data_IF_061371856309
#
_entry.id   IF_061371856309
#
_cell.length_a   1.000
_cell.length_b   1.000
_cell.length_c   1.000
_cell.angle_alpha   90.00
_cell.angle_beta   90.00
_cell.angle_gamma   90.00
#
_symmetry.space_group_name_H-M   'P 1'
#
loop_
_entity.id
_entity.type
_entity.pdbx_description
1 polymer ?
#
# COMPACT_ATOMS: atom_id res chain seq x y z
N UNK A 1 -2.62 -16.63 12.64
CA UNK A 1 -1.83 -16.32 14.23
C UNK A 1 -1.16 -15.54 14.13
N UNK A 2 0.08 -16.48 12.77
CA UNK A 2 1.54 -15.87 12.92
C UNK A 2 1.82 -14.37 12.33
N UNK A 3 0.87 -14.02 11.54
CA UNK A 3 0.65 -12.05 10.76
C UNK A 3 0.83 -11.49 12.39
N UNK A 4 0.02 -12.13 13.30
CA UNK A 4 -0.45 -11.44 14.39
C UNK A 4 1.03 -10.69 15.60
N UNK A 5 1.26 -12.03 15.68
CA UNK A 5 2.89 -11.99 16.40
C UNK A 5 4.05 -11.27 15.42
N UNK A 6 3.64 -11.56 13.94
CA UNK A 6 4.41 -10.75 13.45
C UNK A 6 4.57 -9.60 13.74
N UNK A 7 3.00 -8.64 13.73
CA UNK A 7 2.35 -7.02 13.97
C UNK A 7 2.92 -6.78 15.53
N UNK A 8 2.77 -7.51 16.26
CA UNK A 8 3.23 -7.43 17.64
C UNK A 8 4.57 -7.40 17.91
N UNK A 9 5.30 -8.03 17.47
CA UNK A 9 6.87 -7.81 17.39
C UNK A 9 7.57 -6.87 16.33
N UNK A 10 6.89 -6.22 15.62
CA UNK A 10 7.16 -5.20 14.87
C UNK A 10 6.98 -3.58 15.82
N UNK A 11 5.69 -4.13 16.54
CA UNK A 11 5.73 -2.96 17.41
C UNK A 11 6.10 -2.92 18.64
N UNK A 12 6.51 -4.02 19.46
CA UNK A 12 7.43 -4.30 20.32
C UNK A 12 9.09 -2.75 19.80
N UNK A 13 9.76 -3.53 18.85
CA UNK A 13 10.79 -2.81 18.69
C UNK A 13 10.35 -1.48 18.40
N UNK A 14 9.31 -0.63 17.68
CA UNK A 14 8.96 0.33 17.61
C UNK A 14 8.88 0.52 18.83
N UNK A 15 8.17 0.38 20.10
CA UNK A 15 7.98 1.12 21.14
C UNK A 15 9.30 0.95 22.13
N UNK A 16 10.64 0.24 21.62
CA UNK A 16 11.62 0.15 22.12
C UNK A 16 12.49 1.13 21.29
N UNK A 17 12.49 1.59 20.01
CA UNK A 17 13.27 2.97 19.56
C UNK A 17 12.80 4.14 19.47
N UNK A 18 11.30 4.13 20.16
CA UNK A 18 10.67 5.52 20.25
C UNK A 18 9.87 5.94 19.03
N UNK A 19 9.54 5.11 18.19
CA UNK A 19 8.90 5.07 16.60
C UNK A 19 7.54 5.21 16.40
N UNK A 20 6.74 5.84 17.16
CA UNK A 20 5.29 5.73 17.40
C UNK A 20 4.49 6.01 16.17
N UNK A 21 5.19 6.52 14.97
CA UNK A 21 3.80 6.66 13.51
C UNK A 21 4.54 5.99 12.71
N UNK A 22 3.71 5.88 11.57
CA UNK A 22 4.50 5.15 10.03
C UNK A 22 5.75 5.39 9.64
N UNK A 23 5.58 6.96 9.75
CA UNK A 23 6.21 7.73 9.09
C UNK A 23 7.44 8.47 10.06
N UNK A 24 7.47 8.17 11.28
CA UNK A 24 8.68 7.93 12.11
C UNK A 24 9.89 7.21 11.63
N UNK A 25 11.29 8.18 11.45
CA UNK A 25 12.21 7.50 11.02
C UNK A 25 13.89 7.48 12.24
N UNK A 26 14.39 6.74 11.66
CA UNK A 26 15.34 7.14 12.26
C UNK A 26 16.33 7.75 11.96
N UNK A 27 17.49 8.50 12.36
CA UNK A 27 18.33 9.03 11.41
C UNK A 27 20.00 8.38 12.13
N UNK A 28 21.02 8.80 11.40
CA UNK A 28 22.59 8.70 11.60
C UNK A 28 22.60 7.80 13.19
N UNK A 29 23.23 6.74 13.16
CA UNK A 29 23.09 6.63 14.73
C UNK A 29 25.26 6.89 15.24
N UNK A 30 25.64 7.79 14.54
CA UNK A 30 27.04 7.59 15.07
C UNK A 30 27.44 7.76 16.52
N UNK A 31 26.54 8.58 17.14
CA UNK A 31 26.72 9.05 18.57
C UNK A 31 26.73 7.68 19.60
N UNK A 32 25.54 6.98 18.70
CA UNK A 32 25.09 5.89 20.02
C UNK A 32 26.30 4.58 19.25
N UNK A 33 26.70 4.33 18.34
CA UNK A 33 27.67 3.63 18.05
C UNK A 33 29.10 4.04 18.82
N UNK A 34 29.40 5.34 18.55
CA UNK A 34 30.43 5.90 19.56
C UNK A 34 30.71 5.25 20.81
N UNK A 35 29.30 5.48 21.78
CA UNK A 35 29.14 5.11 22.98
C UNK A 35 29.13 3.72 22.72
N UNK A 36 28.86 2.59 21.79
CA UNK A 36 29.26 1.68 21.98
C UNK A 36 30.71 1.19 21.88
N UNK A 37 30.97 1.40 20.71
CA UNK A 37 32.47 0.98 20.97
C UNK A 37 33.42 1.26 22.38
N UNK A 38 33.17 2.44 22.54
CA UNK A 38 34.04 2.84 23.26
C UNK A 38 33.60 1.96 25.28
N UNK A 39 32.86 1.04 24.80
CA UNK A 39 32.45 0.24 26.08
C UNK A 39 32.10 -1.32 25.87
N UNK A 40 32.48 -1.61 24.47
CA UNK A 40 32.25 -2.69 23.79
C UNK A 40 33.60 -4.12 24.29
N UNK A 41 32.68 -4.98 25.39
CA UNK A 41 33.89 -5.99 25.59
C UNK A 41 33.22 -7.36 24.53
N UNK A 42 33.69 -7.92 23.65
CA UNK A 42 33.54 -8.84 23.04
C UNK A 42 33.03 -9.84 24.01
N UNK A 43 32.12 -10.64 23.77
CA UNK A 43 31.21 -11.80 24.37
C UNK A 43 31.09 -13.43 23.73
N UNK A 44 31.59 -14.11 23.99
CA UNK A 44 31.76 -15.38 23.72
C UNK A 44 30.24 -15.76 23.15
N UNK A 45 29.22 -16.09 23.97
CA UNK A 45 27.99 -16.08 23.80
C UNK A 45 27.00 -14.80 24.28
N UNK A 46 27.37 -14.22 23.19
CA UNK A 46 25.81 -13.21 22.92
C UNK A 46 24.48 -13.48 23.74
N UNK A 47 23.91 -14.22 23.34
CA UNK A 47 22.75 -14.69 23.43
C UNK A 47 22.24 -15.51 25.21
N UNK A 48 23.28 -15.89 25.50
CA UNK A 48 23.23 -16.51 27.08
C UNK A 48 23.46 -15.21 27.99
N UNK A 49 24.28 -14.29 27.69
CA UNK A 49 24.88 -13.12 28.30
C UNK A 49 23.34 -12.42 27.87
N UNK A 50 22.63 -11.55 27.19
CA UNK A 50 21.71 -11.16 27.26
C UNK A 50 20.52 -11.75 27.70
N UNK A 51 20.66 -12.96 28.03
CA UNK A 51 19.40 -13.65 28.17
C UNK A 51 19.54 -13.54 29.83
N UNK A 52 20.95 -13.28 30.76
CA UNK A 52 21.33 -13.13 32.02
C UNK A 52 20.93 -11.70 31.95
N UNK A 53 21.48 -10.81 31.51
CA UNK A 53 20.79 -9.23 31.82
C UNK A 53 19.30 -9.20 31.84
N UNK A 54 18.42 -10.00 30.81
CA UNK A 54 17.26 -9.74 31.29
C UNK A 54 16.77 -10.53 32.70
N UNK A 55 17.38 -11.29 32.91
CA UNK A 55 16.60 -12.06 34.30
C UNK A 55 17.43 -10.92 35.17
N UNK A 56 18.79 -10.39 35.70
CA UNK A 56 18.91 -9.08 36.23
C UNK A 56 18.25 -7.87 35.83
N UNK A 57 17.65 -7.56 35.10
CA UNK A 57 17.14 -6.41 34.90
C UNK A 57 15.28 -6.19 35.47
N UNK A 58 14.93 -7.37 35.80
CA UNK A 58 14.10 -7.90 36.72
C UNK A 58 14.17 -7.05 38.00
N UNK A 59 14.92 -6.70 38.68
CA UNK A 59 15.73 -6.28 39.88
C UNK A 59 17.20 -5.08 39.47
N UNK A 60 17.06 -4.14 38.96
CA UNK A 60 17.92 -3.35 38.43
C UNK A 60 18.04 -2.00 39.52
N UNK A 61 19.82 -1.99 39.87
CA UNK A 61 19.90 -0.71 40.25
C UNK A 61 19.46 0.54 39.99
N UNK A 62 19.67 1.16 41.15
CA UNK A 62 18.78 2.89 41.00
C UNK A 62 18.85 3.58 39.62
N UNK A 63 20.25 3.27 39.51
CA UNK A 63 20.55 4.27 38.28
C UNK A 63 20.48 3.60 37.23
N UNK A 64 19.99 2.17 36.76
CA UNK A 64 19.48 1.74 35.67
C UNK A 64 17.78 1.92 35.19
N UNK A 65 17.30 1.87 36.77
CA UNK A 65 15.81 1.71 37.28
C UNK A 65 15.62 3.48 36.75
N UNK A 66 16.39 4.19 36.87
CA UNK A 66 16.16 5.49 36.62
C UNK A 66 16.13 6.57 35.11
N UNK A 67 17.05 5.83 34.68
CA UNK A 67 17.55 6.23 33.34
C UNK A 67 16.16 5.41 32.51
N UNK A 68 16.09 3.74 32.98
CA UNK A 68 14.88 3.58 31.74
C UNK A 68 13.45 4.14 32.28
N UNK A 69 13.30 4.63 33.74
CA UNK A 69 12.20 5.15 33.84
C UNK A 69 12.11 6.73 32.86
N UNK A 70 13.11 7.43 32.54
CA UNK A 70 12.72 7.77 31.10
C UNK A 70 12.76 8.20 29.60
N UNK A 71 13.15 6.80 29.76
CA UNK A 71 12.88 5.88 28.15
C UNK A 71 11.32 6.08 27.97
N UNK A 72 10.62 5.48 29.08
CA UNK A 72 9.39 4.64 29.19
C UNK A 72 8.56 5.90 29.04
N UNK A 73 8.97 7.19 30.35
CA UNK A 73 8.38 8.17 29.93
C UNK A 73 8.13 8.87 28.55
N UNK A 74 9.32 8.81 28.38
CA UNK A 74 9.09 9.85 26.73
C UNK A 74 8.66 8.70 25.85
N UNK A 75 8.38 7.54 25.69
CA UNK A 75 7.57 7.06 24.98
C UNK A 75 6.45 6.87 25.00
N UNK A 76 5.92 6.87 26.36
CA UNK A 76 4.30 7.18 26.86
C UNK A 76 4.00 8.60 26.45
N UNK A 77 4.86 9.31 26.45
CA UNK A 77 4.57 10.98 25.83
C UNK A 77 4.44 11.62 25.01
N UNK A 78 4.90 10.47 24.15
CA UNK A 78 4.80 10.49 22.69
C UNK A 78 3.59 9.39 21.90
N UNK A 79 3.14 8.28 22.88
CA UNK A 79 2.27 7.55 22.25
C UNK A 79 1.07 8.37 22.49
N UNK A 80 1.15 9.10 24.12
CA UNK A 80 -0.31 10.36 24.29
C UNK A 80 -0.75 11.10 23.13
N UNK A 81 0.54 11.94 22.42
CA UNK A 81 0.36 12.48 21.66
C UNK A 81 -0.14 12.07 20.21
N UNK A 82 0.33 10.61 20.16
CA UNK A 82 0.62 10.37 18.30
C UNK A 82 -1.32 9.78 18.10
N UNK A 83 -1.15 9.88 16.83
CA UNK A 83 -2.28 9.46 16.67
C UNK A 83 -2.23 8.05 15.44
N UNK A 84 -3.46 7.55 15.41
CA UNK A 84 -3.04 6.17 14.91
C UNK A 84 -3.07 4.56 15.01
N UNK A 85 -3.05 3.71 14.31
CA UNK A 85 -2.92 2.24 14.99
C UNK A 85 -2.08 1.51 15.79
N UNK A 86 -0.51 2.16 15.35
CA UNK A 86 0.39 2.01 15.68
C UNK A 86 0.92 2.35 17.63
N UNK A 87 0.74 4.09 17.88
CA UNK A 87 0.02 4.11 18.94
C UNK A 87 -0.27 3.33 19.74
N UNK A 88 -2.06 3.04 19.10
CA UNK A 88 -2.73 2.56 19.97
C UNK A 88 -2.28 1.15 20.38
N UNK A 89 -1.83 0.33 19.30
CA UNK A 89 -1.02 -1.05 19.90
C UNK A 89 -0.06 -0.97 20.91
N UNK A 90 0.83 -0.07 20.71
CA UNK A 90 2.18 0.69 21.49
C UNK A 90 1.60 0.65 23.03
N UNK A 91 0.62 1.74 23.07
CA UNK A 91 -0.21 1.59 24.21
C UNK A 91 -1.35 0.54 25.17
N UNK A 92 -1.10 -0.28 24.39
CA UNK A 92 -1.61 -1.84 24.89
C UNK A 92 -0.41 -2.64 25.52
N UNK A 93 0.84 -2.44 25.57
CA UNK A 93 1.91 -3.23 26.18
C UNK A 93 1.96 -2.57 27.40
N UNK A 94 2.09 -3.39 28.41
CA UNK A 94 2.41 -3.55 29.50
C UNK A 94 3.45 -2.40 30.16
N UNK A 95 3.20 -1.69 30.83
CA UNK A 95 5.03 -0.59 30.64
C UNK A 95 5.62 -1.05 31.93
N UNK A 96 5.64 -2.45 32.60
CA UNK A 96 6.45 -3.11 33.45
C UNK A 96 7.31 -3.59 32.78
N UNK A 97 6.52 -4.41 31.13
CA UNK A 97 7.46 -5.56 30.62
C UNK A 97 8.46 -3.77 29.85
N UNK A 98 7.66 -3.03 29.42
CA UNK A 98 8.65 -1.88 28.91
C UNK A 98 9.64 -1.44 29.77
N UNK A 99 9.68 -1.17 30.86
CA UNK A 99 10.56 -0.83 32.00
C UNK A 99 11.53 -1.65 32.40
N UNK A 100 11.36 -3.16 31.75
CA UNK A 100 11.89 -4.09 32.41
C UNK A 100 12.90 -4.36 30.78
N UNK A 101 12.52 -4.09 29.70
CA UNK A 101 13.05 -3.69 28.40
C UNK A 101 14.01 -3.08 28.57
N UNK A 102 13.86 -1.68 28.80
CA UNK A 102 14.85 -0.53 28.55
C UNK A 102 15.39 -1.10 29.91
N UNK A 103 15.64 -1.59 31.04
CA UNK A 103 16.38 -1.66 32.23
C UNK A 103 17.35 -2.86 31.55
N UNK A 104 17.19 -4.20 30.82
CA UNK A 104 18.18 -4.72 30.32
C UNK A 104 18.71 -4.06 29.11
N UNK A 105 18.14 -3.28 28.20
CA UNK A 105 19.24 -1.98 27.26
C UNK A 105 20.15 -1.20 28.03
N UNK A 106 19.66 -0.28 28.82
CA UNK A 106 20.80 0.06 29.38
C UNK A 106 21.76 -0.98 30.61
N UNK A 107 21.64 -1.96 31.23
CA UNK A 107 22.72 -2.81 31.33
C UNK A 107 23.17 -3.58 30.28
N UNK A 108 23.08 -3.69 29.43
CA UNK A 108 23.80 -4.25 28.49
C UNK A 108 24.54 -2.93 27.89
N UNK A 109 24.91 -1.75 28.48
CA UNK A 109 25.86 -0.48 28.06
C UNK A 109 25.41 0.53 26.86
N UNK A 110 24.09 -0.19 26.64
CA UNK A 110 23.67 1.34 25.39
C UNK A 110 23.25 2.47 25.74
N UNK A 111 22.97 3.51 25.21
CA UNK A 111 22.21 4.74 25.87
C UNK A 111 21.01 4.62 25.69
N UNK A 112 20.78 4.09 24.61
CA UNK A 112 18.73 3.41 24.40
C UNK A 112 18.91 2.70 23.16
N UNK A 113 18.17 1.99 22.69
CA UNK A 113 17.64 1.26 21.75
C UNK A 113 17.44 2.10 20.59
N UNK A 114 18.43 1.86 19.54
CA UNK A 114 18.65 3.14 18.60
C UNK A 114 19.59 1.56 17.39
N UNK A 115 19.15 0.72 16.58
CA UNK A 115 19.78 0.21 15.47
C UNK A 115 20.04 1.26 14.93
N UNK A 116 21.42 1.03 13.48
CA UNK A 116 21.69 1.39 12.91
C UNK A 116 21.22 0.65 11.51
N UNK A 117 20.54 1.78 11.08
CA UNK A 117 19.53 1.60 9.73
C UNK A 117 19.91 1.78 8.37
N UNK A 118 21.60 2.68 8.86
CA UNK A 118 22.16 3.39 7.35
C UNK A 118 23.16 2.51 7.36
N UNK A 119 24.35 2.50 8.08
CA UNK A 119 25.56 0.72 8.43
C UNK A 119 25.25 -0.37 7.84
N UNK A 120 25.98 -1.09 8.64
CA UNK A 120 26.31 -2.74 8.06
C UNK A 120 25.00 -3.60 9.17
N UNK A 121 24.46 -3.85 9.05
CA UNK A 121 23.39 -4.60 9.32
C UNK A 121 23.67 -5.95 10.39
N UNK A 122 24.85 -6.35 10.00
CA UNK A 122 25.46 -7.59 10.39
C UNK A 122 26.86 -7.19 11.53
N UNK A 123 26.58 -5.66 11.53
CA UNK A 123 28.12 -5.23 12.47
C UNK A 123 27.52 -5.97 14.29
N UNK A 124 28.57 -5.56 15.03
CA UNK A 124 28.20 -6.22 15.85
C UNK A 124 27.21 -5.52 17.18
N UNK A 125 27.02 -4.19 16.83
CA UNK A 125 26.16 -3.04 17.53
C UNK A 125 24.86 -3.20 16.84
N UNK A 126 24.45 -3.84 15.62
CA UNK A 126 23.12 -4.24 14.91
C UNK A 126 22.80 -5.29 15.48
N UNK A 127 23.61 -6.66 15.67
CA UNK A 127 23.89 -7.95 15.94
C UNK A 127 22.93 -7.82 17.71
N UNK A 128 23.80 -7.26 18.54
CA UNK A 128 23.73 -6.89 19.73
C UNK A 128 21.94 -6.15 20.20
N UNK A 129 21.40 -5.28 19.44
CA UNK A 129 19.95 -4.98 19.36
C UNK A 129 19.07 -5.57 18.74
N UNK A 130 19.40 -6.83 17.81
CA UNK A 130 18.08 -7.85 17.62
C UNK A 130 18.28 -8.83 18.33
N UNK A 131 19.00 -8.67 19.11
CA UNK A 131 19.42 -10.39 19.88
C UNK A 131 18.63 -9.66 21.38
N UNK A 132 19.02 -8.22 21.79
CA UNK A 132 18.17 -7.70 22.94
C UNK A 132 16.23 -7.72 22.53
N UNK A 133 15.88 -7.23 21.47
CA UNK A 133 14.57 -6.89 20.98
C UNK A 133 14.33 -8.23 20.75
N UNK A 134 14.55 -9.63 20.52
CA UNK A 134 13.79 -10.83 20.45
C UNK A 134 14.48 -11.67 22.00
N UNK A 135 14.61 -11.04 22.89
CA UNK A 135 14.99 -11.30 24.04
C UNK A 135 14.15 -10.93 25.27
N UNK A 136 14.32 -9.60 25.27
CA UNK A 136 13.05 -8.76 26.01
C UNK A 136 11.28 -9.05 25.18
N UNK A 137 11.33 -9.34 24.15
CA UNK A 137 10.12 -9.89 23.80
C UNK A 137 9.56 -11.21 23.94
N UNK A 138 10.28 -11.98 23.91
CA UNK A 138 10.22 -13.11 24.39
C UNK A 138 9.89 -13.65 26.19
N UNK A 139 10.72 -12.83 26.72
CA UNK A 139 10.32 -12.56 28.27
C UNK A 139 8.98 -11.70 28.53
N UNK A 140 8.66 -10.76 27.83
CA UNK A 140 7.78 -9.88 28.14
C UNK A 140 5.91 -11.05 27.35
N UNK A 141 6.49 -11.54 26.59
CA UNK A 141 5.50 -12.93 26.23
C UNK A 141 5.08 -13.76 26.84
N UNK A 142 6.38 -14.35 27.50
CA UNK A 142 6.43 -15.67 28.64
C UNK A 142 5.98 -14.90 29.77
N UNK A 143 5.68 -13.60 30.86
CA UNK A 143 4.97 -12.86 31.46
C UNK A 143 3.46 -12.45 31.17
N UNK A 144 3.20 -12.69 30.02
CA UNK A 144 1.93 -12.70 30.11
C UNK A 144 1.38 -11.07 29.48
N UNK A 145 2.31 -10.00 28.93
CA UNK A 145 2.59 -8.36 28.99
C UNK A 145 1.75 -8.16 27.37
N UNK A 146 2.15 -9.14 26.74
CA UNK A 146 1.40 -9.08 25.64
C UNK A 146 0.13 -9.54 25.24
N UNK A 147 -0.73 -10.17 26.03
CA UNK A 147 -1.47 -10.56 26.15
C UNK A 147 -2.91 -9.86 24.93
N UNK A 148 -2.85 -8.31 25.05
CA UNK A 148 -3.77 -7.57 24.54
C UNK A 148 -3.51 -7.38 22.64
N UNK A 149 -2.14 -7.67 22.79
CA UNK A 149 -2.04 -8.24 21.02
C UNK A 149 -2.42 -9.15 20.76
N UNK A 150 -2.22 -10.39 21.44
CA UNK A 150 -2.83 -11.90 20.39
C UNK A 150 -1.85 -12.31 20.32
N UNK A 151 -0.70 -12.62 20.86
CA UNK A 151 0.57 -12.97 20.37
C UNK A 151 0.52 -14.88 20.52
N UNK A 152 1.06 -15.12 19.69
CA UNK A 152 1.25 -16.64 19.80
C UNK A 152 2.49 -16.85 20.24
N UNK A 153 2.25 -17.69 21.25
CA UNK A 153 3.25 -18.19 22.52
C UNK A 153 4.25 -18.91 21.55
N UNK A 154 3.96 -19.65 20.97
CA UNK A 154 4.85 -20.81 19.97
C UNK A 154 5.17 -20.39 18.98
N UNK A 155 4.62 -18.88 18.18
CA UNK A 155 5.71 -18.20 17.53
C UNK A 155 6.53 -17.08 18.23
N UNK A 156 6.36 -16.77 19.23
CA UNK A 156 6.87 -15.78 19.80
C UNK A 156 8.51 -16.79 20.22
N UNK A 157 8.31 -17.85 20.81
CA UNK A 157 9.28 -19.13 21.32
C UNK A 157 10.58 -18.99 19.99
N UNK A 158 10.02 -19.04 18.82
CA UNK A 158 10.78 -19.24 17.89
C UNK A 158 11.83 -18.17 17.39
N UNK A 159 12.95 -18.53 18.09
CA UNK A 159 13.86 -17.18 17.71
C UNK A 159 14.53 -16.90 16.54
N UNK A 160 14.69 -17.77 15.61
CA UNK A 160 14.82 -17.95 13.73
C UNK A 160 13.92 -17.16 13.91
N UNK A 161 12.80 -17.31 13.58
CA UNK A 161 11.32 -17.11 13.13
C UNK A 161 11.60 -15.08 13.66
N UNK A 162 11.94 -14.74 14.54
CA UNK A 162 11.61 -13.46 15.09
C UNK A 162 12.94 -12.78 14.55
N UNK A 163 14.18 -13.27 14.42
CA UNK A 163 15.57 -13.04 13.67
C UNK A 163 14.91 -12.29 12.78
N UNK A 164 14.44 -13.23 12.09
CA UNK A 164 13.84 -12.73 10.48
C UNK A 164 12.97 -11.72 9.93
N UNK A 165 11.97 -11.74 11.07
CA UNK A 165 11.17 -10.91 11.66
C UNK A 165 11.55 -9.12 11.64
N UNK A 166 13.14 -8.92 12.70
CA UNK A 166 13.72 -7.94 13.21
C UNK A 166 14.64 -7.89 11.76
N UNK A 167 15.06 -8.43 10.91
CA UNK A 167 16.10 -8.42 9.66
C UNK A 167 15.18 -7.58 8.89
N UNK A 168 14.15 -8.26 8.44
CA UNK A 168 13.20 -7.88 7.57
C UNK A 168 12.10 -6.26 7.74
N UNK A 169 11.78 -6.21 9.13
CA UNK A 169 11.28 -5.02 9.62
C UNK A 169 13.14 -3.75 9.25
N UNK A 170 13.77 -3.95 9.57
CA UNK A 170 14.99 -2.80 9.69
C UNK A 170 15.67 -2.49 8.55
N UNK A 171 15.18 -3.40 7.51
CA UNK A 171 15.66 -3.24 5.60
C UNK A 171 13.97 -2.37 5.52
N UNK A 172 13.06 -2.41 5.90
CA UNK A 172 11.85 -1.94 5.55
C UNK A 172 12.58 -0.23 6.07
N UNK A 173 12.59 -0.20 7.35
CA UNK A 173 12.92 0.52 8.11
C UNK A 173 14.15 1.89 7.26
N UNK A 174 14.73 1.07 6.83
CA UNK A 174 16.27 2.00 6.31
C UNK A 174 15.71 2.55 5.02
N UNK A 175 14.60 1.86 3.99
CA UNK A 175 14.43 2.77 3.11
C UNK A 175 13.46 3.67 3.44
N UNK A 176 12.99 3.39 4.29
CA UNK A 176 12.03 4.73 4.93
C UNK A 176 12.60 5.55 5.20
N UNK A 177 13.49 5.48 6.24
CA UNK A 177 14.46 6.64 6.70
C UNK A 177 15.49 7.25 5.46
N UNK A 178 16.37 6.65 4.68
CA UNK A 178 16.71 6.88 3.42
C UNK A 178 15.90 7.63 2.47
N UNK A 179 14.73 7.54 2.76
CA UNK A 179 13.75 8.30 1.92
C UNK A 179 13.21 9.89 2.58
N UNK A 180 13.19 9.71 3.50
CA UNK A 180 13.18 10.82 4.49
C UNK A 180 14.14 11.48 4.45
N UNK A 181 15.06 11.01 4.13
CA UNK A 181 16.27 12.13 4.49
C UNK A 181 16.68 12.60 2.97
N UNK A 182 16.56 11.74 1.65
CA UNK A 182 16.64 12.82 0.81
C UNK A 182 14.86 13.60 0.24
N UNK A 183 13.82 13.50 0.50
CA UNK A 183 12.73 14.30 0.59
C UNK A 183 11.95 13.95 1.81
N UNK A 184 11.81 14.74 2.56
CA UNK A 184 10.59 14.49 4.02
C UNK A 184 9.33 14.65 3.38
N UNK A 185 9.09 15.58 2.81
CA UNK A 185 7.51 15.10 2.01
C UNK A 185 7.39 14.38 1.25
N UNK A 186 8.18 13.43 0.71
CA UNK A 186 7.66 12.11 -0.11
C UNK A 186 6.75 10.94 0.75
N UNK A 187 7.16 11.50 2.31
CA UNK A 187 6.57 10.23 3.53
C UNK A 187 5.38 10.86 3.27
N UNK A 188 4.65 11.99 3.11
CA UNK A 188 3.53 12.16 3.23
C UNK A 188 2.75 12.14 2.06
N UNK A 189 3.72 12.52 1.37
CA UNK A 189 2.87 11.69 -0.39
C UNK A 189 2.63 10.68 -0.24
N UNK A 190 3.47 9.38 0.10
CA UNK A 190 3.50 8.63 -0.10
C UNK A 190 2.41 8.02 0.42
N UNK A 191 1.95 8.26 1.74
CA UNK A 191 1.36 7.35 3.11
C UNK A 191 -0.53 8.28 2.54
N UNK A 192 -0.36 9.66 1.62
CA UNK A 192 -1.72 9.97 0.63
C UNK A 192 -1.74 9.19 -0.48
N UNK A 193 -0.89 8.99 -1.24
CA UNK A 193 -1.03 7.85 -2.64
C UNK A 193 -1.46 6.38 -2.04
N UNK A 194 -1.08 6.21 -0.92
CA UNK A 194 -1.36 4.62 -0.50
C UNK A 194 -3.01 4.54 -0.08
N UNK A 195 -3.45 5.53 0.46
CA UNK A 195 -4.54 5.57 0.90
C UNK A 195 -5.55 6.47 0.19
N UNK A 196 -5.19 6.91 -0.57
CA UNK A 196 -6.24 6.82 -2.12
C UNK A 196 -6.06 5.72 -2.94
N UNK A 197 -5.25 5.16 -3.26
CA UNK A 197 -4.91 3.42 -3.83
C UNK A 197 -6.36 2.78 -3.29
N UNK A 198 -6.16 3.26 -1.54
CA UNK A 198 -6.93 1.74 -1.26
C UNK A 198 -8.58 2.36 -1.16
N UNK A 199 -8.92 3.52 -0.88
CA UNK A 199 -9.73 4.36 -1.25
C UNK A 199 -10.55 4.04 -2.88
N UNK A 200 -9.99 4.08 -3.53
CA UNK A 200 -10.30 3.70 -5.03
C UNK A 200 -10.67 1.84 -5.51
N UNK A 201 -9.55 1.23 -4.82
CA UNK A 201 -9.67 -0.47 -4.59
C UNK A 201 -10.86 -0.55 -3.66
N UNK A 202 -11.74 0.20 -2.80
CA UNK A 202 -13.13 -0.11 -2.15
C UNK A 202 -14.30 0.10 -3.08
N UNK A 203 -14.10 1.75 -3.63
CA UNK A 203 -15.04 1.90 -4.67
C UNK A 203 -14.94 1.08 -6.11
N UNK A 204 -14.06 0.75 -6.45
CA UNK A 204 -14.27 -0.47 -7.36
C UNK A 204 -14.60 -1.56 -7.11
N UNK A 205 -14.76 -2.00 -6.08
CA UNK A 205 -15.27 -3.57 -5.44
C UNK A 205 -16.44 -3.48 -5.13
N UNK A 206 -16.86 -2.01 -4.65
CA UNK A 206 -18.67 -1.91 -4.48
C UNK A 206 -19.00 -2.07 -5.78
N UNK A 207 -18.74 -1.06 -6.52
CA UNK A 207 -19.41 -1.09 -8.09
C UNK A 207 -19.06 -2.35 -8.68
N UNK A 208 -18.04 -3.06 -8.90
CA UNK A 208 -17.88 -4.08 -9.07
C UNK A 208 -19.11 -5.27 -8.83
N UNK A 209 -19.68 -5.77 -7.51
CA UNK A 209 -20.55 -6.27 -7.06
C UNK A 209 -21.97 -6.12 -7.46
N UNK A 210 -21.79 -4.68 -7.44
CA UNK A 210 -23.22 -4.09 -7.72
C UNK A 210 -23.68 -4.16 -9.29
N UNK A 211 -22.53 -4.13 -10.24
CA UNK A 211 -22.37 -4.16 -11.46
C UNK A 211 -23.04 -5.58 -11.80
N UNK A 212 -22.17 -6.77 -11.30
CA UNK A 212 -22.34 -8.41 -11.45
C UNK A 212 -24.38 -8.18 -10.77
N UNK A 213 -24.60 -7.78 -10.11
CA UNK A 213 -26.04 -7.33 -9.13
C UNK A 213 -26.91 -7.14 -10.64
N UNK A 214 -26.83 -6.29 -10.99
CA UNK A 214 -27.44 -5.68 -12.31
C UNK A 214 -27.38 -6.51 -13.29
N UNK A 215 -26.74 -7.62 -13.67
CA UNK A 215 -26.24 -8.22 -14.76
C UNK A 215 -25.63 -7.53 -16.15
N UNK A 216 -25.30 -6.35 -15.97
CA UNK A 216 -24.68 -5.77 -16.49
C UNK A 216 -23.44 -6.54 -17.25
N UNK A 217 -23.19 -5.90 -18.75
CA UNK A 217 -21.98 -7.09 -19.37
C UNK A 217 -20.37 -7.62 -19.04
N UNK A 218 -20.31 -8.34 -19.13
CA UNK A 218 -19.12 -8.99 -18.53
C UNK A 218 -17.90 -7.41 -19.11
N UNK A 219 -17.69 -7.33 -20.26
CA UNK A 219 -16.67 -5.71 -20.43
C UNK A 219 -17.26 -5.12 -19.27
N UNK A 220 -18.71 -4.14 -19.95
CA UNK A 220 -18.52 -3.22 -18.50
C UNK A 220 -18.42 -3.74 -17.14
N UNK A 221 -18.39 -4.64 -16.71
CA UNK A 221 -18.36 -4.84 -15.22
C UNK A 221 -16.82 -5.12 -15.36
N UNK A 222 -15.87 -5.74 -16.02
CA UNK A 222 -14.30 -5.68 -16.19
C UNK A 222 -14.32 -4.11 -15.89
N UNK A 223 -14.37 -3.32 -16.61
CA UNK A 223 -14.07 -2.03 -17.50
C UNK A 223 -14.30 -1.10 -16.01
N UNK A 224 -15.19 -1.59 -14.99
CA UNK A 224 -15.68 -0.75 -13.22
C UNK A 224 -14.79 -1.58 -12.26
N UNK A 225 -14.40 -2.68 -12.80
CA UNK A 225 -13.27 -3.47 -12.06
C UNK A 225 -11.61 -3.42 -12.22
N UNK A 226 -11.67 -2.17 -12.64
CA UNK A 226 -10.02 -1.22 -12.65
C UNK A 226 -9.86 -0.54 -11.84
N UNK A 227 -9.40 -0.57 -10.86
CA UNK A 227 -9.53 1.03 -9.87
C UNK A 227 -9.06 2.12 -10.57
N UNK A 228 -8.22 2.37 -11.48
CA UNK A 228 -7.13 3.48 -12.13
C UNK A 228 -8.40 4.01 -12.68
N UNK A 229 -9.78 3.37 -13.16
CA UNK A 229 -11.00 4.17 -13.77
C UNK A 229 -11.55 5.13 -12.53
N UNK A 230 -11.91 4.64 -11.65
CA UNK A 230 -12.23 5.44 -10.33
C UNK A 230 -11.58 6.72 -10.05
N UNK A 231 -12.31 7.31 -9.38
CA UNK A 231 -11.89 8.87 -8.92
C UNK A 231 -11.79 8.49 -7.52
N UNK A 232 -10.42 9.51 -7.23
CA UNK A 232 -10.46 9.39 -5.40
C UNK A 232 -10.99 10.42 -4.57
N UNK A 233 -11.82 11.07 -4.55
CA UNK A 233 -12.35 11.80 -3.75
C UNK A 233 -14.01 12.15 -4.75
N UNK A 234 -14.50 11.62 -4.48
CA UNK A 234 -16.22 11.66 -5.28
C UNK A 234 -16.92 12.48 -4.56
N UNK A 235 -16.84 13.83 -4.28
CA UNK A 235 -17.47 14.56 -3.33
C UNK A 235 -18.10 15.55 -4.18
N UNK A 236 -19.41 15.55 -4.44
CA UNK A 236 -20.46 16.58 -5.44
C UNK A 236 -20.35 17.81 -4.56
N UNK A 237 -20.41 19.07 -5.66
CA UNK A 237 -20.08 20.62 -5.48
C UNK A 237 -21.40 20.77 -4.65
N UNK A 238 -22.52 20.77 -5.24
CA UNK A 238 -23.31 20.77 -4.71
C UNK A 238 -24.64 19.38 -4.38
N UNK A 239 -25.00 19.30 -2.97
CA UNK A 239 -25.64 17.87 -2.25
C UNK A 239 -26.52 17.83 -3.10
N UNK A 240 -27.08 16.79 -3.65
CA UNK A 240 -28.36 16.37 -3.70
C UNK A 240 -29.30 16.36 -3.17
N UNK A 241 -30.84 16.71 -3.22
CA UNK A 241 -31.35 16.46 -1.92
C UNK A 241 -32.28 15.37 -2.93
N UNK A 242 -32.50 13.97 -1.87
CA UNK A 242 -33.37 12.84 -1.79
C UNK A 242 -34.51 13.30 -1.47
N UNK A 243 -35.60 13.44 -1.80
CA UNK A 243 -37.25 13.77 -1.21
C UNK A 243 -37.43 12.31 -0.90
N UNK A 244 -37.61 11.93 0.10
CA UNK A 244 -38.75 10.94 0.97
C UNK A 244 -39.89 11.73 0.89
N UNK A 245 -41.10 10.99 0.47
CA UNK A 245 -42.68 11.53 0.74
C UNK A 245 -42.84 11.47 3.03
N UNK A 246 -42.73 12.52 2.98
CA UNK A 246 -42.57 12.64 4.76
C UNK A 246 -41.45 13.11 5.78
N UNK A 247 -39.92 13.24 5.15
CA UNK A 247 -38.82 13.13 5.91
C UNK A 247 -38.22 14.39 5.12
N UNK A 248 -37.55 14.62 5.98
CA UNK A 248 -36.34 16.02 5.42
C UNK A 248 -35.59 15.58 4.84
N UNK A 249 -35.21 16.73 3.42
CA UNK A 249 -34.51 15.76 2.23
C UNK A 249 -32.54 15.43 2.95
N UNK A 250 -32.52 14.61 2.73
CA UNK A 250 -30.76 14.30 2.88
C UNK A 250 -29.98 14.24 1.46
N UNK A 251 -29.15 15.10 2.22
CA UNK A 251 -28.37 15.49 1.25
C UNK A 251 -27.14 14.30 0.67
N UNK A 252 -27.32 14.07 -0.37
CA UNK A 252 -26.13 13.12 -1.28
C UNK A 252 -24.56 13.72 -1.49
N UNK A 253 -23.26 13.15 -1.19
CA UNK A 253 -22.29 14.12 -0.88
C UNK A 253 -21.54 13.64 -2.05
N UNK A 254 -21.59 12.31 -2.25
CA UNK A 254 -20.65 11.24 -3.03
C UNK A 254 -20.94 10.73 -4.32
N UNK A 255 -20.60 11.10 -5.24
CA UNK A 255 -20.98 10.32 -6.87
C UNK A 255 -19.60 10.33 -7.53
N UNK A 256 -19.20 9.61 -8.48
CA UNK A 256 -18.11 9.74 -9.62
C UNK A 256 -18.08 10.92 -10.24
N UNK A 257 -16.89 11.49 -9.84
CA UNK A 257 -16.41 12.39 -10.53
C UNK A 257 -16.02 12.65 -12.20
N UNK A 258 -16.76 13.47 -13.24
CA UNK A 258 -16.05 13.27 -14.31
C UNK A 258 -14.15 13.17 -14.39
N UNK A 259 -13.61 12.57 -15.47
CA UNK A 259 -12.19 12.35 -15.13
C UNK A 259 -11.91 12.71 -17.30
N UNK A 260 -11.03 13.23 -17.29
CA UNK A 260 -10.31 13.95 -17.93
C UNK A 260 -10.06 12.49 -19.02
N UNK A 261 -10.66 12.65 -20.05
CA UNK A 261 -10.33 11.69 -21.37
C UNK A 261 -11.14 10.67 -21.06
N UNK A 262 -11.91 10.20 -20.08
CA UNK A 262 -13.41 9.64 -19.89
C UNK A 262 -14.49 9.43 -20.41
N UNK A 263 -15.19 8.12 -20.80
CA UNK A 263 -16.17 8.33 -21.72
C UNK A 263 -17.17 9.03 -20.44
N UNK A 264 -18.36 9.78 -20.87
CA UNK A 264 -19.18 10.54 -20.34
C UNK A 264 -20.09 9.20 -19.99
N UNK A 265 -20.96 8.69 -21.20
CA UNK A 265 -21.44 7.20 -20.82
C UNK A 265 -21.04 6.63 -19.44
N UNK A 266 -19.78 6.21 -18.85
CA UNK A 266 -19.21 5.68 -18.06
C UNK A 266 -19.57 6.19 -16.90
N UNK A 267 -18.69 7.09 -17.12
CA UNK A 267 -19.37 8.47 -15.78
C UNK A 267 -20.65 8.52 -15.16
N UNK A 268 -21.49 8.24 -16.03
CA UNK A 268 -23.00 8.07 -16.01
C UNK A 268 -23.74 6.42 -15.34
N UNK A 269 -22.85 5.74 -15.49
CA UNK A 269 -22.85 4.25 -15.18
C UNK A 269 -22.59 4.13 -13.80
N UNK A 270 -21.19 4.50 -13.88
CA UNK A 270 -20.66 4.72 -11.82
C UNK A 270 -21.69 5.52 -11.21
N UNK A 271 -21.97 6.72 -11.29
CA UNK A 271 -23.27 7.52 -10.76
C UNK A 271 -24.47 6.52 -10.46
N UNK A 272 -25.41 5.81 -12.22
CA UNK A 272 -26.26 4.80 -11.24
C UNK A 272 -26.09 3.91 -10.12
N UNK A 273 -24.55 3.47 -10.20
CA UNK A 273 -24.24 1.76 -9.84
C UNK A 273 -24.42 2.54 -8.12
N UNK A 274 -23.74 3.79 -8.08
CA UNK A 274 -23.72 5.05 -6.66
C UNK A 274 -25.13 4.67 -6.17
N UNK A 275 -25.74 5.37 -6.60
CA UNK A 275 -27.40 5.92 -6.79
C UNK A 275 -28.09 4.29 -5.99
N UNK A 276 -27.94 3.35 -6.61
CA UNK A 276 -28.24 1.98 -6.21
C UNK A 276 -27.37 1.43 -5.02
N UNK A 277 -26.27 1.31 -4.86
CA UNK A 277 -25.15 1.04 -3.59
C UNK A 277 -26.00 1.77 -2.33
N UNK A 278 -26.16 3.02 -2.49
CA UNK A 278 -26.72 3.59 -1.53
C UNK A 278 -28.40 3.44 -1.26
N UNK A 279 -29.08 3.70 -2.22
CA UNK A 279 -30.32 2.87 -1.96
C UNK A 279 -30.33 2.10 -1.13
N UNK A 280 -29.61 0.78 -1.41
CA UNK A 280 -29.55 -0.63 -0.85
C UNK A 280 -29.23 -0.76 0.34
N UNK A 281 -28.36 0.36 0.80
CA UNK A 281 -28.02 0.95 2.11
C UNK A 281 -29.20 1.44 2.74
N UNK A 282 -29.76 2.73 2.56
CA UNK A 282 -30.85 3.06 2.71
C UNK A 282 -31.71 2.31 3.67
N UNK A 283 -32.18 1.29 2.58
CA UNK A 283 -32.76 0.40 2.99
C UNK A 283 -32.71 -0.76 4.16
N UNK A 284 -31.64 -0.87 4.05
CA UNK A 284 -31.02 -1.93 4.98
C UNK A 284 -29.62 -1.17 6.44
N UNK A 285 -29.89 -0.75 6.47
CA UNK A 285 -29.29 0.40 8.01
C UNK A 285 -28.42 -0.60 8.96
N UNK A 286 -27.47 -1.38 8.15
CA UNK A 286 -26.52 -2.10 9.02
C UNK A 286 -25.86 -2.13 7.89
N UNK A 287 -24.33 -1.77 9.40
CA UNK A 287 -23.20 -0.89 8.95
C UNK A 287 -22.32 0.21 8.81
N UNK A 288 -21.56 1.04 9.01
CA UNK A 288 -21.02 2.03 8.30
C UNK A 288 -21.51 2.28 7.39
N UNK A 289 -21.90 3.58 7.21
CA UNK A 289 -22.64 4.82 6.01
C UNK A 289 -21.47 4.40 5.06
N UNK A 290 -21.57 3.78 3.17
CA UNK A 290 -20.69 4.15 2.77
C UNK A 290 -20.05 4.90 2.99
N UNK A 291 -18.86 5.27 2.77
CA UNK A 291 -17.94 6.11 3.18
C UNK A 291 -18.19 7.63 2.46
N UNK A 292 -18.63 8.24 3.35
CA UNK A 292 -19.04 10.06 3.10
C UNK A 292 -17.79 10.01 3.78
N UNK A 293 -16.60 9.95 3.74
CA UNK A 293 -15.72 11.02 4.54
C UNK A 293 -15.97 12.45 3.86
N UNK A 294 -16.50 13.55 4.53
CA UNK A 294 -15.87 15.00 3.75
C UNK A 294 -14.81 14.56 3.96
N UNK A 295 -13.71 14.91 2.96
CA UNK A 295 -12.61 15.56 2.86
C UNK A 295 -13.46 16.57 2.47
N UNK A 296 -12.90 17.68 3.48
CA UNK A 296 -13.79 19.04 3.48
C UNK A 296 -12.50 19.72 2.14
N UNK A 297 -11.22 19.50 1.92
CA UNK A 297 -10.73 20.29 0.83
C UNK A 297 -11.26 19.53 -0.14
N UNK A 298 -11.86 20.11 -0.74
CA UNK A 298 -12.29 19.89 -2.79
C UNK A 298 -10.91 19.75 -3.55
N UNK A 299 -9.92 18.61 -3.47
CA UNK A 299 -9.12 18.41 -4.25
C UNK A 299 -9.59 19.02 -5.42
N UNK A 300 -8.34 20.42 -5.85
CA UNK A 300 -8.50 21.04 -7.83
C UNK A 300 -9.02 19.58 -8.22
N UNK A 301 -10.17 19.88 -9.22
CA UNK A 301 -11.26 18.77 -10.40
C UNK A 301 -9.36 18.15 -10.52
N UNK A 302 -9.52 17.06 -10.08
CA UNK A 302 -8.07 16.22 -10.65
C UNK A 302 -6.63 16.54 -10.96
N UNK A 303 -6.25 17.25 -9.79
CA UNK A 303 -4.52 17.08 -10.55
C UNK A 303 -4.38 15.09 -11.12
N UNK A 304 -4.18 15.51 -12.36
CA UNK A 304 -4.81 14.74 -13.40
C UNK A 304 -3.71 12.92 -12.19
N UNK A 305 -4.64 11.80 -12.22
CA UNK A 305 -3.46 10.99 -12.35
C UNK A 305 -2.74 11.10 -13.94
N UNK A 306 -1.70 11.26 -14.03
CA UNK A 306 -0.93 12.12 -15.23
C UNK A 306 -0.85 10.37 -15.79
N UNK A 307 -1.42 9.07 -15.10
CA UNK A 307 -0.85 7.96 -15.52
C UNK A 307 -2.32 7.60 -16.12
N UNK A 308 -2.43 7.31 -17.48
CA UNK A 308 -3.57 6.58 -18.12
C UNK A 308 -3.49 4.96 -17.50
N UNK A 309 -4.85 4.98 -17.29
CA UNK A 309 -5.72 3.38 -16.80
C UNK A 309 -4.62 2.26 -17.29
N UNK A 310 -4.04 1.07 -16.64
CA UNK A 310 -3.36 -0.02 -16.76
C UNK A 310 -4.08 -0.81 -18.33
N UNK A 311 -3.18 -0.82 -19.24
CA UNK A 311 -3.88 -1.69 -20.19
C UNK A 311 -4.49 -2.82 -19.68
N UNK A 312 -3.65 -3.67 -19.43
CA UNK A 312 -4.05 -5.39 -18.16
C UNK A 312 -4.46 -4.67 -17.08
N UNK A 313 -5.28 -5.41 -15.79
CA UNK A 313 -5.03 -5.30 -14.76
C UNK A 313 -5.75 -6.38 -13.92
N UNK A 314 -5.64 -7.25 -12.99
CA UNK A 314 -6.27 -8.00 -12.05
C UNK A 314 -7.40 -7.59 -11.71
N UNK A 315 -8.84 -7.85 -11.77
CA UNK A 315 -9.90 -7.47 -11.46
C UNK A 315 -10.06 -7.62 -9.78
N UNK A 316 -11.21 -7.69 -8.66
CA UNK A 316 -11.15 -7.48 -7.65
C UNK A 316 -11.73 -8.38 -6.89
N UNK A 317 -11.99 -9.84 -8.30
CA UNK A 317 -12.15 -10.98 -7.87
C UNK A 317 -10.88 -11.84 -7.67
N UNK A 318 -10.35 -11.36 -8.30
CA UNK A 318 -8.37 -12.01 -8.26
C UNK A 318 -8.26 -13.08 -9.64
N UNK A 319 -9.57 -13.71 -10.36
CA UNK A 319 -9.19 -14.71 -11.16
C UNK A 319 -8.74 -14.50 -12.49
N UNK A 320 -8.21 -13.39 -12.68
CA UNK A 320 -8.27 -13.40 -14.49
C UNK A 320 -7.71 -11.74 -14.54
N UNK A 321 -6.40 -11.95 -15.32
CA UNK A 321 -6.12 -10.61 -15.81
C UNK A 321 -7.16 -10.45 -16.75
N UNK A 322 -7.20 -8.63 -17.47
CA UNK A 322 -8.02 -7.87 -17.81
C UNK A 322 -7.93 -6.85 -18.13
N UNK A 323 -8.26 -6.85 -19.50
CA UNK A 323 -7.85 -5.80 -20.99
C UNK A 323 -8.65 -4.53 -20.33
N UNK A 324 -8.30 -3.68 -20.56
CA UNK A 324 -9.16 -2.11 -20.16
C UNK A 324 -9.67 -2.08 -21.46
N UNK A 325 -11.43 -2.13 -21.63
CA UNK A 325 -11.72 -1.89 -22.64
C UNK A 325 -11.48 -0.36 -23.50
N UNK A 326 -11.21 0.15 -24.87
CA UNK A 326 -11.36 1.20 -25.70
C UNK A 326 -12.23 2.25 -25.12
N UNK A 327 -13.06 1.85 -24.81
CA UNK A 327 -14.16 2.79 -24.34
C UNK A 327 -14.44 3.45 -22.76
N UNK A 328 -13.36 2.85 -22.63
CA UNK A 328 -12.81 3.78 -21.01
C UNK A 328 -12.70 5.25 -21.74
N UNK A 329 -12.36 5.54 -23.16
CA UNK A 329 -11.78 6.76 -23.43
C UNK A 329 -13.16 7.31 -23.91
N UNK A 330 -13.19 8.88 -23.97
CA UNK A 330 -14.36 9.59 -24.79
C UNK A 330 -13.49 9.43 -26.51
N UNK A 331 -14.09 9.17 -27.36
CA UNK A 331 -13.65 9.18 -29.02
C UNK A 331 -12.64 10.33 -29.12
N UNK A 332 -13.29 11.63 -28.63
CA UNK A 332 -12.28 12.72 -28.84
C UNK A 332 -11.00 12.47 -28.27
N UNK A 333 -11.21 12.13 -27.21
CA UNK A 333 -9.82 12.53 -26.09
C UNK A 333 -9.02 11.51 -27.06
N UNK A 334 -9.46 9.63 -27.71
CA UNK A 334 -8.91 8.81 -27.69
C UNK A 334 -8.48 9.35 -28.94
N UNK A 335 -8.78 10.25 -29.94
CA UNK A 335 -8.73 10.11 -31.42
C UNK A 335 -7.56 11.43 -31.15
N UNK A 336 -7.52 12.30 -30.94
CA UNK A 336 -6.89 13.90 -30.26
C UNK A 336 -5.69 14.43 -29.77
N UNK A 337 -6.00 13.67 -27.99
CA UNK A 337 -5.11 13.71 -27.16
C UNK A 337 -4.04 12.35 -26.81
N UNK A 338 -4.54 11.47 -27.22
CA UNK A 338 -3.56 9.97 -26.83
C UNK A 338 -2.61 9.97 -28.43
N UNK A 339 -1.27 10.30 -28.09
CA UNK A 339 -0.16 9.67 -28.60
C UNK A 339 -0.39 7.82 -29.83
N UNK A 340 0.19 8.14 -30.54
CA UNK A 340 0.18 6.59 -31.57
C UNK A 340 0.30 5.44 -30.77
N UNK A 341 1.48 5.55 -29.99
CA UNK A 341 1.85 4.44 -28.55
C UNK A 341 0.47 4.16 -28.07
N UNK A 342 0.39 5.11 -27.63
CA UNK A 342 -0.87 5.21 -26.02
C UNK A 342 -2.04 4.62 -26.72
N UNK A 343 -2.34 4.49 -28.21
CA UNK A 343 -3.46 4.45 -28.60
C UNK A 343 -3.20 2.74 -28.95
N UNK A 344 -1.69 2.35 -29.44
CA UNK A 344 -1.23 0.96 -29.77
C UNK A 344 -2.22 0.31 -28.45
N UNK A 345 -1.43 0.22 -26.88
CA UNK A 345 -1.84 -0.06 -25.85
C UNK A 345 -3.25 -0.70 -25.84
N UNK A 346 -4.28 0.24 -26.72
CA UNK A 346 -5.89 -0.58 -26.10
C UNK A 346 -6.21 -0.65 -27.71
N UNK A 347 -5.74 -0.79 -28.78
CA UNK A 347 -6.02 -1.12 -29.96
C UNK A 347 -7.00 -2.22 -30.14
N UNK A 348 -6.28 -3.71 -29.74
CA UNK A 348 -6.64 -4.88 -29.68
C UNK A 348 -7.66 -4.94 -28.05
N UNK A 349 -8.20 -3.75 -27.30
CA UNK A 349 -8.75 -4.36 -26.40
C UNK A 349 -10.33 -4.75 -26.43
N UNK A 350 -10.84 -3.85 -27.99
CA UNK A 350 -12.11 -3.50 -28.52
C UNK A 350 -12.89 -2.57 -27.42
N UNK A 351 -14.60 -2.58 -27.61
CA UNK A 351 -15.61 -1.84 -27.10
C UNK A 351 -16.46 -2.48 -25.99
N UNK A 352 -16.67 -2.28 -25.27
CA UNK A 352 -17.70 -2.57 -23.97
C UNK A 352 -18.98 -2.13 -23.90
N UNK A 353 -19.05 -0.81 -24.54
CA UNK A 353 -20.31 0.30 -24.85
C UNK A 353 -20.72 0.20 -25.92
N UNK A 354 -22.03 1.01 -25.76
CA UNK A 354 -22.38 0.93 -27.48
C UNK A 354 -21.84 2.76 -27.98
N UNK A 355 -22.26 2.95 -29.32
CA UNK A 355 -21.92 4.27 -29.32
C UNK A 355 -22.61 5.58 -29.10
N UNK A 356 -21.61 6.95 -29.10
CA UNK A 356 -22.13 8.01 -28.44
C UNK A 356 -23.71 8.57 -29.19
N UNK A 357 -24.46 7.65 -29.35
CA UNK A 357 -26.01 9.08 -29.23
C UNK A 357 -26.61 9.10 -28.08
N UNK A 358 -26.38 10.63 -27.35
CA UNK A 358 -26.74 10.84 -26.41
C UNK A 358 -28.76 10.13 -26.25
N UNK A 359 -29.30 10.14 -26.59
CA UNK A 359 -30.59 9.27 -26.63
C UNK A 359 -30.42 7.37 -26.36
N UNK A 360 -29.30 7.14 -26.20
CA UNK A 360 -28.92 5.89 -26.04
C UNK A 360 -28.45 5.68 -24.83
N UNK A 361 -27.75 6.59 -23.77
CA UNK A 361 -27.30 6.41 -22.39
C UNK A 361 -28.36 6.25 -21.39
N UNK A 362 -29.40 5.44 -21.40
CA UNK A 362 -29.74 5.25 -20.10
C UNK A 362 -29.50 3.76 -19.60
N UNK A 363 -28.58 3.30 -18.47
CA UNK A 363 -27.98 2.05 -17.97
C UNK A 363 -29.54 0.93 -18.20
N UNK A 364 -30.87 1.56 -18.08
CA UNK A 364 -31.60 0.21 -18.03
C UNK A 364 -31.55 -0.20 -19.43
N UNK A 365 -31.26 0.44 -20.56
CA UNK A 365 -31.53 -0.39 -21.73
C UNK A 365 -30.52 -1.25 -22.61
N UNK A 366 -31.63 -1.87 -23.14
CA UNK A 366 -31.31 -3.51 -23.15
C UNK A 366 -30.14 -4.03 -23.58
N UNK A 367 -28.99 -3.03 -24.18
CA UNK A 367 -27.71 -3.10 -24.34
C UNK A 367 -26.58 -3.44 -23.55
N UNK A 368 -27.35 -2.91 -22.07
CA UNK A 368 -26.09 -2.75 -21.37
C UNK A 368 -25.96 -4.48 -20.58
N UNK A 369 -27.30 -4.84 -20.31
CA UNK A 369 -27.25 -6.18 -19.93
C UNK A 369 -27.80 -7.49 -21.60
N UNK A 370 -27.10 -6.80 -22.52
CA UNK A 370 -27.40 -8.09 -23.72
C UNK A 370 -26.23 -9.24 -23.66
N UNK A 371 -26.38 -9.98 -24.18
CA UNK A 371 -25.70 -11.22 -24.44
C UNK A 371 -24.30 -10.42 -25.20
N UNK A 372 -22.95 -10.86 -24.90
CA UNK A 372 -22.04 -11.00 -25.90
C UNK A 372 -22.05 -10.82 -27.05
N UNK A 373 -22.61 -12.04 -27.48
CA UNK A 373 -22.95 -12.33 -29.25
C UNK A 373 -23.65 -11.14 -29.70
N UNK A 374 -24.84 -10.98 -29.49
CA UNK A 374 -26.05 -10.19 -29.94
C UNK A 374 -24.96 -8.84 -30.10
N UNK A 375 -24.52 -8.11 -28.70
CA UNK A 375 -23.89 -7.04 -29.09
C UNK A 375 -22.59 -6.98 -30.41
N UNK A 376 -22.10 -7.33 -30.14
CA UNK A 376 -20.97 -7.44 -31.07
C UNK A 376 -21.36 -7.27 -32.74
N UNK A 377 -22.72 -7.68 -32.50
CA UNK A 377 -23.38 -7.93 -34.21
C UNK A 377 -24.09 -6.29 -34.50
N UNK A 378 -24.53 -5.89 -33.17
CA UNK A 378 -25.49 -5.10 -32.97
C UNK A 378 -24.94 -3.65 -33.05
N UNK A 379 -24.05 -3.45 -31.98
CA UNK A 379 -24.00 -2.11 -31.30
C UNK A 379 -21.89 -2.07 -31.83
N UNK A 380 -21.38 -3.11 -31.59
CA UNK A 380 -19.85 -3.11 -31.43
C UNK A 380 -19.08 -2.29 -33.35
N UNK A 381 -19.54 -2.62 -34.34
CA UNK A 381 -19.17 -1.74 -35.15
C UNK A 381 -19.57 -0.27 -35.29
N UNK A 382 -20.77 0.41 -35.03
CA UNK A 382 -20.48 1.46 -35.03
C UNK A 382 -19.64 2.07 -33.74
N UNK A 383 -20.12 1.63 -32.89
CA UNK A 383 -18.86 2.21 -31.74
C UNK A 383 -17.38 2.12 -31.96
N UNK A 384 -16.94 0.96 -32.61
CA UNK A 384 -15.40 1.04 -33.06
C UNK A 384 -15.39 2.18 -33.96
N UNK A 385 -16.29 2.55 -35.04
CA UNK A 385 -16.00 3.60 -35.90
C UNK A 385 -15.53 4.92 -35.47
N UNK A 386 -16.51 5.26 -33.89
CA UNK A 386 -16.00 6.49 -33.00
C UNK A 386 -14.16 6.60 -33.04
N UNK A 387 -13.73 5.63 -32.97
CA UNK A 387 -12.57 5.55 -32.27
C UNK A 387 -11.33 5.33 -33.53
N UNK A 388 -10.16 6.43 -33.79
CA UNK A 388 -9.74 6.29 -34.92
C UNK A 388 -8.06 5.42 -34.43
N UNK A 389 -7.86 4.43 -34.80
CA UNK A 389 -7.07 2.90 -33.86
C UNK A 389 -6.36 3.04 -35.15
N UNK A 390 -4.98 3.39 -34.59
CA UNK A 390 -3.35 3.24 -35.14
C UNK A 390 -3.33 2.13 -36.45
N UNK A 391 -2.79 2.39 -37.28
CA UNK A 391 -2.78 0.58 -38.78
C UNK A 391 -1.35 -0.10 -37.82
N UNK A 392 -1.14 -0.83 -38.07
CA UNK A 392 -0.17 -1.61 -37.71
C UNK A 392 1.55 -1.33 -38.67
N UNK A 393 1.49 -0.67 -39.27
CA UNK A 393 2.85 0.15 -39.80
C UNK A 393 2.90 1.13 -38.68
N UNK A 394 1.45 2.16 -38.71
CA UNK A 394 1.93 2.99 -37.63
C UNK A 394 2.53 2.72 -36.58
N UNK A 395 1.85 1.64 -35.67
CA UNK A 395 2.56 1.14 -34.13
C UNK A 395 3.95 0.51 -34.02
N UNK A 396 4.34 0.42 -35.40
CA UNK A 396 5.59 -0.36 -35.60
C UNK A 396 6.74 1.06 -35.70
N UNK A 397 6.30 2.06 -36.40
CA UNK A 397 7.40 3.42 -36.70
C UNK A 397 7.29 3.97 -34.91
N UNK A 398 5.98 3.71 -34.38
CA UNK A 398 5.82 4.64 -33.38
C UNK A 398 7.07 3.41 -32.56
N UNK A 399 7.45 2.59 -32.07
CA UNK A 399 8.21 1.82 -31.93
C UNK A 399 9.42 1.45 -31.77
N UNK A 400 9.45 2.10 -33.03
CA UNK A 400 10.88 2.26 -34.21
C UNK A 400 11.67 3.73 -33.17
N UNK A 401 10.72 4.89 -33.43
CA UNK A 401 11.17 5.89 -32.60
C UNK A 401 11.36 6.03 -31.31
N UNK A 402 10.65 4.87 -30.56
CA UNK A 402 10.82 4.80 -28.86
C UNK A 402 12.48 4.07 -28.54
N UNK A 403 12.43 2.93 -29.45
CA UNK A 403 14.02 2.16 -29.04
C UNK A 403 14.76 3.35 -29.40
N UNK A 404 14.72 4.09 -30.86
CA UNK A 404 15.98 5.23 -31.23
C UNK A 404 16.32 6.24 -29.87
N UNK A 405 15.17 6.80 -29.53
CA UNK A 405 14.90 7.56 -28.42
C UNK A 405 15.40 7.37 -26.86
N UNK A 406 15.43 6.17 -26.17
CA UNK A 406 15.91 4.96 -25.46
C UNK A 406 17.24 5.28 -25.38
N UNK A 407 17.82 4.80 -26.69
CA UNK A 407 19.46 4.64 -27.53
C UNK A 407 19.53 6.08 -27.09
N UNK A 408 19.38 7.25 -27.33
CA UNK A 408 20.25 8.87 -27.43
C UNK A 408 20.02 8.90 -26.29
N UNK A 409 18.94 8.50 -24.98
CA UNK A 409 19.22 8.93 -23.57
C UNK A 409 19.87 7.91 -23.22
N UNK A 410 20.32 6.91 -23.24
CA UNK A 410 21.16 5.98 -22.79
C UNK A 410 22.75 6.71 -23.39
N UNK A 411 22.81 6.87 -24.15
CA UNK A 411 24.06 7.47 -25.03
C UNK A 411 24.48 8.89 -24.44
N UNK A 412 23.20 10.05 -23.79
CA UNK A 412 23.41 10.77 -23.06
C UNK A 412 23.68 10.60 -22.07
N UNK A 413 23.35 9.41 -21.27
CA UNK A 413 23.56 9.10 -19.56
C UNK A 413 24.58 8.59 -19.06
N UNK A 414 25.61 8.44 -20.34
CA UNK A 414 26.93 7.70 -20.71
C UNK A 414 27.87 8.41 -21.61
N UNK A 415 27.86 9.54 -21.47
CA UNK A 415 28.86 10.89 -22.07
C UNK A 415 29.37 12.19 -21.45
N UNK A 416 29.74 11.78 -19.80
CA UNK A 416 30.29 12.40 -18.74
C UNK A 416 31.14 11.39 -17.96
N UNK A 417 31.84 11.59 -17.06
CA UNK A 417 32.86 10.59 -16.75
C UNK A 417 33.18 9.35 -16.60
N UNK A 418 34.17 10.01 -17.69
CA UNK A 418 35.61 8.33 -17.32
C UNK A 418 36.43 8.75 -16.18
N UNK A 419 36.74 7.90 -15.31
CA UNK A 419 37.77 7.76 -14.19
C UNK A 419 37.24 7.21 -12.85
N UNK A 420 37.38 5.41 -12.89
CA UNK A 420 37.94 5.18 -11.37
C UNK A 420 37.48 3.64 -11.66
N UNK A 421 38.85 2.92 -11.50
CA UNK A 421 38.77 1.31 -11.59
C UNK A 421 37.82 0.66 -10.55
N UNK A 422 37.26 -1.04 -10.55
CA UNK A 422 37.22 -1.76 -9.95
C UNK A 422 35.52 -1.85 -9.03
N UNK A 423 34.49 -2.81 -9.86
CA UNK A 423 34.91 -4.17 -9.55
C UNK A 423 33.81 -4.94 -10.36
N UNK A 424 33.88 -6.19 -10.80
CA UNK A 424 33.28 -7.20 -11.34
C UNK A 424 31.78 -7.15 -10.69
N UNK A 425 31.06 -6.93 -11.22
CA UNK A 425 29.23 -7.85 -11.13
C UNK A 425 29.46 -8.69 -12.41
N UNK A 426 29.60 -9.99 -11.54
CA UNK A 426 29.14 -10.97 -12.82
C UNK A 426 27.87 -11.02 -12.34
N UNK A 427 27.46 -11.71 -13.44
CA UNK A 427 25.96 -12.30 -13.74
C UNK A 427 25.79 -13.78 -12.53
N UNK A 428 24.38 -13.62 -12.73
CA UNK A 428 23.78 -15.09 -12.64
C UNK A 428 23.56 -15.22 -11.09
N UNK A 429 22.28 -16.17 -10.99
CA UNK A 429 21.67 -17.14 -10.41
C UNK A 429 19.74 -16.75 -10.09
N UNK A 430 19.22 -16.45 -10.44
CA UNK A 430 18.05 -17.08 -10.57
C UNK A 430 17.78 -18.21 -10.51
N UNK A 431 17.79 -19.56 -9.19
CA UNK A 431 17.29 -20.02 -8.60
C UNK A 431 16.33 -20.37 -7.95
N UNK A 432 14.88 -20.43 -8.01
CA UNK A 432 14.26 -20.57 -6.82
C UNK A 432 13.59 -22.27 -7.87
N UNK A 433 13.92 -23.05 -7.01
CA UNK A 433 13.43 -24.88 -7.65
C UNK A 433 11.42 -24.53 -7.17
N UNK A 434 11.59 -25.16 -8.25
CA UNK A 434 10.15 -26.04 -8.44
C UNK A 434 11.09 -27.78 -7.90
N UNK A 435 10.55 -28.52 -7.28
CA UNK A 435 10.33 -29.44 -7.29
C UNK A 435 10.27 -29.78 -5.34
N UNK A 436 9.21 -30.89 -5.13
CA UNK A 436 8.13 -31.53 -5.77
C UNK A 436 7.82 -32.32 -4.19
N UNK A 437 6.26 -32.76 -4.21
CA UNK A 437 5.21 -33.25 -3.68
C UNK A 437 4.59 -34.51 -4.50
N UNK A 438 4.89 -35.24 -5.53
CA UNK A 438 4.05 -36.42 -5.70
C UNK A 438 4.54 -37.58 -4.53
N UNK A 439 3.51 -38.19 -3.97
CA UNK A 439 3.29 -39.74 -3.47
C UNK A 439 2.35 -40.31 -4.13
N UNK A 440 2.32 -41.20 -4.51
CA UNK A 440 1.41 -41.73 -5.10
C UNK A 440 0.78 -42.73 -3.69
N UNK A 441 -0.27 -43.21 -3.81
CA UNK A 441 -0.90 -44.55 -3.88
C UNK A 441 -2.79 -44.20 -3.26
N UNK A 442 -2.84 -45.59 -4.24
CA UNK A 442 -3.99 -45.70 -4.58
C UNK A 442 -5.74 -44.86 -4.62
#
# INVERSE_FOLDING_TARGET
MKDLTKTAFQRWIRALAGIISAQSTLTHADDYIKHYEQRFVPVDDLREHIKNLVEQSKKPNAEIKQRASRLLTEVKGQVARAEGQIAKDIAKISCEHLSTAFATIIAAGLLRFYPDVFGNTSSAYNKLHRHLAVATFQDAVSAFGLTRLQVSITAASDTTFLNGIFDKFMVTLARVSKRAERNPESLEDSAELEATTKRRGRLCTSRYEQAKTEGLRVRVVCLIGNPECHSDDEVLDEPIPVKEPGEKPYKILTQARVKVGRHPGLTGIMRHLDSKILDKWIRNRKGPRPNTRKTDELLPPSALSSKLPAATYTRPDHEKETRTPLDFFSPQYFNDVLDVEEKSRYAAHGVGMAALDDAVWNPTKNWATMGTAEFRVKYEPAALAQYSVPTEEEMEQARLRREKEEHRKKKKAGGDDDDSDDEVSETDLEDTDVEDAMDEER
#
